data_IF_632963146774
#
_entry.id   IF_632963146774
#
_cell.length_a   1.000
_cell.length_b   1.000
_cell.length_c   1.000
_cell.angle_alpha   90.00
_cell.angle_beta   90.00
_cell.angle_gamma   90.00
#
_symmetry.space_group_name_H-M   'P 1'
#
loop_
_entity.id
_entity.type
_entity.pdbx_description
1 polymer ?
#
# COMPACT_ATOMS: atom_id res chain seq x y z
N UNK A 1 74.21 41.60 0.20
CA UNK A 1 74.35 42.19 0.76
C UNK A 1 73.39 43.00 2.22
N UNK A 2 72.96 42.15 2.83
CA UNK A 2 73.30 42.08 4.06
C UNK A 2 73.75 41.02 4.70
N UNK A 3 74.53 39.47 4.15
CA UNK A 3 74.95 38.44 4.61
C UNK A 3 75.70 38.25 5.97
N UNK A 4 75.58 39.71 6.99
CA UNK A 4 75.75 39.39 8.44
C UNK A 4 74.86 40.65 8.75
N UNK A 5 74.85 40.50 10.08
CA UNK A 5 74.79 41.94 10.77
C UNK A 5 73.47 42.57 11.25
N UNK A 6 72.63 41.70 11.16
CA UNK A 6 71.67 41.43 12.12
C UNK A 6 72.18 39.90 12.35
N UNK A 7 73.32 39.61 12.77
CA UNK A 7 73.91 40.05 14.38
C UNK A 7 72.46 40.54 15.06
N UNK A 8 71.70 39.41 15.35
CA UNK A 8 71.29 40.29 16.87
C UNK A 8 70.13 40.01 17.45
N UNK A 9 69.88 38.93 16.90
CA UNK A 9 68.73 38.64 17.97
C UNK A 9 69.01 36.76 17.76
N UNK A 10 70.46 36.29 18.05
CA UNK A 10 70.67 36.71 19.12
C UNK A 10 69.72 35.79 20.48
N UNK A 11 69.66 34.98 20.52
CA UNK A 11 68.41 34.60 21.41
C UNK A 11 67.07 34.31 21.33
N UNK A 12 66.50 33.53 20.30
CA UNK A 12 65.17 33.19 20.79
C UNK A 12 65.02 31.63 20.53
N UNK A 13 65.95 30.87 21.86
CA UNK A 13 65.44 30.08 22.87
C UNK A 13 65.61 28.81 22.25
N UNK A 14 66.49 27.78 22.35
CA UNK A 14 66.24 26.61 21.92
C UNK A 14 65.48 26.01 21.96
N UNK A 15 64.36 26.30 23.21
CA UNK A 15 62.72 25.91 23.06
C UNK A 15 61.74 25.86 21.54
N UNK A 16 62.15 27.18 20.87
CA UNK A 16 61.92 27.08 19.81
C UNK A 16 61.80 26.37 18.65
N UNK A 17 63.20 25.52 18.45
CA UNK A 17 63.34 24.67 18.08
C UNK A 17 63.01 23.83 17.85
N UNK A 18 62.32 23.13 18.83
CA UNK A 18 61.99 21.84 19.88
C UNK A 18 60.44 22.30 19.17
N UNK A 19 60.14 23.34 19.59
CA UNK A 19 58.41 23.39 19.28
C UNK A 19 58.01 23.55 17.84
N UNK A 20 59.02 24.44 16.58
CA UNK A 20 58.52 24.05 15.10
C UNK A 20 58.75 22.97 14.69
N UNK A 21 60.18 21.84 15.18
CA UNK A 21 60.37 20.76 14.65
C UNK A 21 58.89 19.69 15.06
N UNK A 22 58.76 19.78 16.22
CA UNK A 22 56.97 19.42 17.06
C UNK A 22 56.08 19.86 16.02
N UNK A 23 55.72 20.87 15.65
CA UNK A 23 54.97 21.91 14.64
C UNK A 23 55.10 20.89 13.28
N UNK A 24 56.18 21.06 13.01
CA UNK A 24 56.92 20.41 11.76
C UNK A 24 56.64 18.75 11.69
N UNK A 25 56.57 18.36 12.90
CA UNK A 25 56.41 16.58 13.18
C UNK A 25 54.46 16.61 13.36
N UNK A 26 54.02 17.09 13.83
CA UNK A 26 52.01 17.39 13.84
C UNK A 26 51.78 17.51 12.34
N UNK A 27 51.87 18.60 11.39
CA UNK A 27 51.70 18.89 10.34
C UNK A 27 52.29 17.88 9.44
N UNK A 28 53.28 17.35 9.40
CA UNK A 28 53.87 16.26 8.59
C UNK A 28 53.09 14.45 8.85
N UNK A 29 52.25 14.43 10.29
CA UNK A 29 51.90 13.21 10.98
C UNK A 29 49.78 13.33 10.46
N UNK A 30 49.62 14.78 9.99
CA UNK A 30 48.16 14.95 9.49
C UNK A 30 48.04 13.78 7.87
N UNK A 31 48.63 12.93 7.78
CA UNK A 31 48.07 12.05 6.44
C UNK A 31 47.13 11.19 7.14
N UNK A 32 45.86 11.66 6.79
CA UNK A 32 44.72 11.51 7.08
C UNK A 32 44.61 10.20 6.04
N UNK A 33 44.80 8.98 6.42
CA UNK A 33 44.83 7.79 4.99
C UNK A 33 44.29 7.96 4.83
N UNK A 34 44.06 7.92 3.04
CA UNK A 34 42.97 8.47 1.79
C UNK A 34 42.42 7.17 1.82
N UNK A 35 42.53 6.13 2.27
CA UNK A 35 41.82 4.82 1.89
C UNK A 35 40.81 4.50 3.41
N UNK A 36 41.12 5.18 4.28
CA UNK A 36 40.65 5.30 5.78
C UNK A 36 39.08 6.34 5.78
N UNK A 37 39.46 7.46 5.37
CA UNK A 37 38.95 8.43 4.39
C UNK A 37 37.46 7.68 3.99
N UNK A 38 38.03 6.89 2.51
CA UNK A 38 36.96 6.72 1.07
C UNK A 38 36.80 5.38 1.73
N UNK A 39 37.13 4.67 2.50
CA UNK A 39 36.29 3.20 3.54
C UNK A 39 35.00 3.92 4.19
N UNK A 40 35.78 5.15 4.77
CA UNK A 40 34.21 5.56 5.73
C UNK A 40 33.10 6.15 4.55
N UNK A 41 33.92 7.17 3.96
CA UNK A 41 32.73 7.08 2.90
C UNK A 41 32.22 6.42 2.42
N UNK A 42 32.68 5.25 1.71
CA UNK A 42 32.05 4.26 0.65
C UNK A 42 30.87 3.66 1.80
N UNK A 43 31.35 3.36 3.26
CA UNK A 43 30.31 3.18 4.20
C UNK A 43 29.39 3.83 4.71
N UNK A 44 29.45 5.02 4.77
CA UNK A 44 28.21 6.15 4.82
C UNK A 44 27.56 6.38 3.53
N UNK A 45 28.13 6.55 2.43
CA UNK A 45 27.17 5.80 1.39
C UNK A 45 26.47 5.18 0.91
N UNK A 46 27.35 4.08 1.18
CA UNK A 46 26.42 2.26 1.27
C UNK A 46 25.34 2.62 2.20
N UNK A 47 25.54 2.89 3.64
CA UNK A 47 24.18 3.15 3.97
C UNK A 47 22.98 4.01 3.73
N UNK A 48 23.36 5.27 3.35
CA UNK A 48 22.45 5.87 2.50
C UNK A 48 21.74 5.90 1.73
N UNK A 49 22.21 5.20 0.56
CA UNK A 49 21.76 3.84 -0.81
C UNK A 49 21.17 2.96 0.16
N UNK A 50 21.28 1.66 0.65
CA UNK A 50 20.43 0.98 1.32
C UNK A 50 18.91 1.68 2.11
N UNK A 51 19.39 2.38 2.51
CA UNK A 51 18.39 3.33 3.38
C UNK A 51 17.31 3.84 1.90
N UNK A 52 18.15 4.52 0.73
CA UNK A 52 17.06 5.05 0.00
C UNK A 52 16.76 3.97 -0.89
N UNK A 53 17.03 2.70 -1.36
CA UNK A 53 15.97 1.43 -1.58
C UNK A 53 15.12 1.01 -0.82
N UNK A 54 15.87 1.57 0.40
CA UNK A 54 14.63 0.69 1.86
C UNK A 54 12.84 1.33 1.63
N UNK A 55 12.98 2.99 1.19
CA UNK A 55 12.04 4.38 1.16
C UNK A 55 11.52 4.39 -0.14
N UNK A 56 12.35 3.76 -1.12
CA UNK A 56 12.08 3.73 -2.68
C UNK A 56 10.55 2.52 -2.62
N UNK A 57 10.44 1.75 -1.98
CA UNK A 57 9.61 0.70 -2.02
C UNK A 57 8.37 1.42 -1.74
N UNK A 58 7.84 2.47 -2.07
CA UNK A 58 6.51 3.64 -1.48
C UNK A 58 5.77 3.32 -2.88
N UNK A 59 4.58 2.68 -2.55
CA UNK A 59 3.46 2.42 -2.88
C UNK A 59 2.77 2.03 -4.63
N UNK A 60 3.40 0.99 -5.10
CA UNK A 60 2.54 0.25 -6.30
C UNK A 60 1.23 -0.66 -4.92
N UNK A 61 -0.04 -0.52 -5.85
CA UNK A 61 -1.50 -0.88 -5.07
C UNK A 61 -2.37 0.12 -4.25
N UNK A 62 -2.85 1.25 -4.69
CA UNK A 62 -3.73 0.56 -5.64
C UNK A 62 -3.79 1.62 -7.02
N UNK A 63 -4.19 0.19 -8.07
CA UNK A 63 -4.63 1.23 -9.55
C UNK A 63 -5.96 0.72 -9.11
N UNK A 64 -6.80 1.78 -9.04
CA UNK A 64 -7.45 1.90 -9.85
C UNK A 64 -8.21 1.90 -11.01
N UNK A 65 -7.91 0.36 -11.66
CA UNK A 65 -7.81 -0.47 -13.07
C UNK A 65 -9.65 -0.47 -11.74
N UNK A 66 -10.41 0.16 -12.77
CA UNK A 66 -11.75 -0.95 -12.73
C UNK A 66 -11.74 -2.25 -13.20
N UNK A 67 -11.13 -3.07 -12.36
CA UNK A 67 -11.22 -4.72 -12.36
C UNK A 67 -12.97 -4.48 -12.36
N UNK A 68 -13.04 -4.79 -13.27
CA UNK A 68 -14.71 -5.31 -13.47
C UNK A 68 -15.11 -6.30 -12.06
N UNK A 69 -15.14 -5.78 -10.82
CA UNK A 69 -15.69 -6.46 -9.51
C UNK A 69 -16.72 -7.27 -9.95
N UNK A 70 -16.25 -8.74 -10.00
CA UNK A 70 -17.19 -9.67 -10.47
C UNK A 70 -18.46 -9.41 -9.52
N UNK A 71 -18.73 -9.10 -7.82
CA UNK A 71 -19.56 -8.80 -7.14
C UNK A 71 -20.11 -7.32 -7.57
N UNK A 72 -19.43 -6.54 -7.88
CA UNK A 72 -20.37 -5.42 -8.79
C UNK A 72 -21.31 -6.11 -10.37
N UNK A 73 -20.86 -6.71 -10.93
CA UNK A 73 -21.74 -7.29 -12.13
C UNK A 73 -22.82 -8.58 -11.22
N UNK A 74 -22.67 -9.23 -10.73
CA UNK A 74 -23.84 -9.82 -9.92
C UNK A 74 -24.91 -8.88 -9.06
N UNK A 75 -24.57 -8.09 -9.17
CA UNK A 75 -25.57 -7.09 -8.00
C UNK A 75 -25.79 -6.44 -8.82
N UNK A 76 -25.71 -5.97 -9.95
CA UNK A 76 -26.22 -5.26 -11.11
C UNK A 76 -27.15 -6.40 -11.84
N UNK A 77 -26.81 -8.02 -12.29
CA UNK A 77 -27.23 -9.38 -12.94
C UNK A 77 -29.13 -9.12 -11.84
N UNK A 78 -28.39 -9.15 -10.45
CA UNK A 78 -29.53 -9.71 -9.47
C UNK A 78 -30.49 -8.23 -9.44
N UNK A 79 -30.26 -7.22 -9.42
CA UNK A 79 -31.09 -5.94 -9.54
C UNK A 79 -31.78 -6.21 -11.07
N UNK A 80 -31.01 -6.49 -12.07
CA UNK A 80 -32.09 -6.97 -13.25
C UNK A 80 -33.26 -7.74 -13.25
N UNK A 81 -33.15 -9.20 -12.89
CA UNK A 81 -33.54 -9.99 -12.00
C UNK A 81 -34.84 -9.66 -11.41
N UNK A 82 -34.76 -8.82 -10.37
CA UNK A 82 -35.62 -8.00 -9.52
C UNK A 82 -36.52 -7.30 -10.13
N UNK A 83 -36.46 -6.52 -10.68
CA UNK A 83 -36.63 -5.23 -11.88
C UNK A 83 -37.59 -4.32 -10.50
N UNK A 84 -38.24 -3.37 -11.36
CA UNK A 84 -39.03 -2.24 -10.43
C UNK A 84 -40.84 -2.78 -10.49
N UNK A 85 -40.92 -4.25 -10.74
CA UNK A 85 -42.81 -4.26 -10.44
C UNK A 85 -42.68 -4.87 -8.84
N UNK A 86 -42.08 -4.25 -7.45
CA UNK A 86 -42.44 -4.82 -6.44
C UNK A 86 -42.95 -3.86 -5.86
N UNK A 87 -44.26 -3.69 -5.98
CA UNK A 87 -45.36 -2.36 -5.11
C UNK A 87 -45.26 -2.37 -3.76
N UNK A 88 -44.49 -1.46 -3.16
CA UNK A 88 -44.55 -1.14 -1.10
C UNK A 88 -46.02 -0.52 -1.34
N UNK A 89 -46.35 -1.43 -0.46
CA UNK A 89 -48.25 -0.89 0.08
C UNK A 89 -48.01 0.33 0.92
N UNK A 90 -47.40 1.25 1.38
CA UNK A 90 -47.22 1.94 2.15
C UNK A 90 -45.35 2.73 1.93
N UNK A 91 -44.96 3.81 2.53
CA UNK A 91 -44.12 4.72 2.24
C UNK A 91 -43.05 4.30 3.23
N UNK A 92 -42.80 3.10 3.14
CA UNK A 92 -42.12 2.20 3.91
C UNK A 92 -40.53 1.57 3.26
N UNK A 93 -39.36 1.72 3.34
CA UNK A 93 -38.57 0.95 2.87
C UNK A 93 -38.11 -0.05 3.21
N UNK A 94 -38.34 -1.29 1.98
CA UNK A 94 -38.12 -2.61 2.89
C UNK A 94 -36.77 -3.29 2.54
N UNK A 95 -36.38 -4.17 3.55
CA UNK A 95 -34.35 -4.93 2.85
C UNK A 95 -34.87 -6.32 3.47
N UNK A 96 -34.02 -6.92 2.51
CA UNK A 96 -33.83 -8.10 2.74
C UNK A 96 -32.59 -8.71 2.79
N UNK A 97 -32.24 -9.67 3.63
CA UNK A 97 -30.35 -10.33 3.31
C UNK A 97 -30.98 -11.34 2.36
N UNK A 98 -30.41 -11.75 1.46
CA UNK A 98 -30.45 -13.03 0.72
C UNK A 98 -29.10 -13.34 0.55
N UNK A 99 -29.24 -15.13 0.80
CA UNK A 99 -28.41 -15.76 0.69
C UNK A 99 -28.12 -17.33 0.16
N UNK A 100 -27.30 -16.80 -0.77
CA UNK A 100 -27.95 -18.39 -2.35
C UNK A 100 -26.51 -18.78 -2.75
N UNK A 101 -26.37 -20.30 -3.32
CA UNK A 101 -25.38 -19.89 -4.31
C UNK A 101 -25.77 -20.56 -5.86
N UNK A 102 -24.56 -20.86 -6.50
CA UNK A 102 -24.88 -21.38 -7.79
C UNK A 102 -24.55 -22.97 -7.83
N UNK A 103 -25.91 -23.48 -9.05
CA UNK A 103 -25.51 -25.18 -8.92
C UNK A 103 -24.23 -24.43 -10.25
N UNK A 104 -24.60 -25.95 -11.03
CA UNK A 104 -23.21 -26.42 -11.66
C UNK A 104 -23.51 -26.01 -13.26
N UNK A 105 -24.95 -25.45 -13.56
CA UNK A 105 -25.65 -24.80 -14.75
C UNK A 105 -24.95 -22.83 -14.84
N UNK A 106 -24.58 -22.54 -13.37
CA UNK A 106 -24.67 -21.08 -13.15
C UNK A 106 -26.20 -20.66 -12.99
N UNK A 107 -27.22 -20.99 -11.95
CA UNK A 107 -28.36 -20.21 -11.71
C UNK A 107 -28.22 -20.58 -10.43
N UNK A 108 -28.91 -19.67 -9.67
CA UNK A 108 -29.03 -19.05 -8.24
C UNK A 108 -29.91 -20.45 -7.73
N UNK A 109 -29.31 -20.72 -6.73
CA UNK A 109 -30.28 -21.56 -5.80
C UNK A 109 -30.60 -20.70 -4.57
N UNK A 110 -31.68 -20.28 -4.06
CA UNK A 110 -31.58 -19.45 -3.07
C UNK A 110 -31.66 -20.37 -1.36
N UNK A 111 -30.89 -20.23 -0.63
CA UNK A 111 -31.06 -20.62 0.21
C UNK A 111 -31.86 -20.31 1.87
N UNK A 112 -31.45 -18.75 2.06
CA UNK A 112 -32.40 -18.16 2.86
C UNK A 112 -32.84 -16.91 2.17
N UNK A 113 -33.37 -16.34 2.62
CA UNK A 113 -34.42 -14.88 2.46
C UNK A 113 -34.63 -14.40 3.66
N UNK A 114 -33.43 -13.19 4.64
CA UNK A 114 -33.69 -13.14 6.11
C UNK A 114 -34.99 -11.59 5.70
N UNK A 115 -35.74 -11.46 6.32
CA UNK A 115 -37.00 -10.27 5.85
C UNK A 115 -38.32 -10.03 6.75
N UNK A 116 -38.70 -9.36 7.82
CA UNK A 116 -39.80 -9.51 8.38
C UNK A 116 -41.36 -9.42 7.79
N UNK A 117 -40.52 -9.11 6.19
CA UNK A 117 -41.95 -9.36 5.34
C UNK A 117 -42.06 -10.41 4.25
N UNK A 118 -42.85 -11.53 4.05
CA UNK A 118 -43.39 -12.31 3.88
C UNK A 118 -43.62 -12.41 2.46
N UNK A 119 -44.31 -11.03 1.77
CA UNK A 119 -44.42 -10.66 0.31
C UNK A 119 -43.11 -10.81 -0.35
N UNK A 120 -41.93 -9.92 0.40
CA UNK A 120 -40.59 -9.43 0.03
C UNK A 120 -40.02 -11.09 0.01
N UNK A 121 -39.98 -11.21 0.95
CA UNK A 121 -39.52 -13.09 1.15
C UNK A 121 -39.86 -14.02 0.14
N UNK A 122 -40.99 -13.86 -0.54
CA UNK A 122 -41.74 -14.96 -1.58
C UNK A 122 -41.54 -14.02 -3.03
N UNK A 123 -41.68 -12.88 -3.25
CA UNK A 123 -40.88 -12.30 -4.31
C UNK A 123 -39.93 -12.30 -4.70
N UNK A 124 -38.53 -12.42 -3.64
CA UNK A 124 -37.29 -12.25 -4.04
C UNK A 124 -37.04 -13.94 -4.28
N UNK A 125 -37.35 -14.86 -3.59
CA UNK A 125 -37.40 -16.44 -3.78
C UNK A 125 -37.91 -16.66 -6.05
N UNK A 126 -39.15 -16.23 -5.61
CA UNK A 126 -39.74 -16.15 -7.15
C UNK A 126 -39.14 -15.78 -8.26
N UNK A 127 -38.22 -14.21 -7.92
CA UNK A 127 -37.83 -13.96 -8.91
C UNK A 127 -36.17 -14.24 -9.40
N UNK A 128 -35.37 -14.87 -7.90
CA UNK A 128 -34.39 -14.92 -8.16
C UNK A 128 -33.74 -16.86 -8.23
N UNK A 129 -34.91 -17.69 -7.89
CA UNK A 129 -34.32 -18.99 -7.71
C UNK A 129 -34.42 -19.50 -9.20
N UNK A 130 -33.21 -20.28 -9.39
CA UNK A 130 -32.77 -20.75 -10.79
C UNK A 130 -33.04 -20.43 -11.80
N UNK A 131 -32.40 -18.64 -11.11
CA UNK A 131 -31.85 -17.55 -12.35
C UNK A 131 -30.41 -18.12 -12.97
N UNK A 132 -30.60 -17.94 -14.30
CA UNK A 132 -28.52 -18.09 -14.82
C UNK A 132 -28.17 -16.60 -14.48
N UNK A 133 -27.14 -17.23 -14.07
CA UNK A 133 -26.44 -15.33 -14.11
C UNK A 133 -24.30 -15.74 -14.55
N UNK A 134 -24.18 -14.12 -14.87
CA UNK A 134 -22.39 -14.40 -15.09
C UNK A 134 -21.80 -14.49 -13.61
N UNK A 135 -20.89 -14.94 -13.80
CA UNK A 135 -20.26 -15.19 -12.56
C UNK A 135 -18.62 -15.51 -12.98
N UNK A 136 -17.68 -14.00 -13.16
CA UNK A 136 -16.27 -14.92 -13.45
C UNK A 136 -15.40 -14.91 -12.03
N UNK A 137 -15.13 -16.25 -11.94
CA UNK A 137 -14.62 -17.18 -11.12
C UNK A 137 -15.14 -17.36 -9.79
N UNK A 138 -16.63 -18.00 -9.93
CA UNK A 138 -17.12 -18.06 -9.34
C UNK A 138 -16.65 -20.10 -9.12
N UNK A 139 -16.04 -20.34 -8.04
CA UNK A 139 -15.96 -21.57 -7.50
C UNK A 139 -17.22 -22.64 -7.16
N UNK A 140 -17.31 -23.63 -7.30
CA UNK A 140 -18.66 -24.40 -7.23
C UNK A 140 -18.81 -24.47 -5.96
N UNK A 141 -20.35 -24.14 -4.49
CA UNK A 141 -20.22 -24.08 -3.64
C UNK A 141 -19.80 -22.68 -3.00
N UNK A 142 -19.23 -22.12 -3.68
CA UNK A 142 -19.25 -20.44 -3.50
C UNK A 142 -20.57 -20.35 -2.59
N UNK A 143 -20.92 -19.40 -1.79
CA UNK A 143 -21.33 -18.49 -0.78
C UNK A 143 -21.68 -17.32 -0.65
N UNK A 144 -22.71 -16.93 -1.72
CA UNK A 144 -22.74 -15.39 -1.79
C UNK A 144 -24.07 -15.20 -0.36
N UNK A 145 -23.80 -13.53 -0.21
CA UNK A 145 -25.27 -12.80 1.07
C UNK A 145 -24.78 -11.23 -0.19
N UNK A 146 -26.11 -10.99 -0.28
CA UNK A 146 -26.68 -9.53 -1.11
C UNK A 146 -27.68 -8.82 0.12
N UNK A 147 -27.36 -8.21 0.35
CA UNK A 147 -28.85 -6.79 0.80
C UNK A 147 -29.56 -6.63 -0.89
N UNK A 148 -30.56 -6.37 -0.65
CA UNK A 148 -32.01 -5.80 -1.37
C UNK A 148 -32.47 -4.83 -0.07
N UNK A 149 -32.78 -3.87 -1.17
CA UNK A 149 -33.24 -2.77 -0.50
C UNK A 149 -34.37 -2.07 -1.69
N UNK A 150 -35.38 -2.11 -1.27
CA UNK A 150 -36.68 -1.52 -1.95
C UNK A 150 -36.98 -0.43 -1.38
N UNK A 151 -36.82 0.55 -2.21
CA UNK A 151 -37.17 1.82 -1.98
C UNK A 151 -38.74 2.35 -2.41
N UNK A 152 -39.51 3.62 -1.35
CA UNK A 152 -40.89 3.55 -2.28
C UNK A 152 -39.97 5.26 -3.17
#
# INVERSE_FOLDING_TARGET
>A
MLIKKVITKVMLNEKNLVTILFLVRLLSNSSINHQSLNKQIMRKLSLVFVAAMLLATGNILANDSVKDDPTKKLSTQIGELLGDNYETGDDVSLTAQVRFTLNNEGEIVVLSVDTENKRLESFVKGRLNYKKVSVQNASEGTMFTIPIRIAS
#
